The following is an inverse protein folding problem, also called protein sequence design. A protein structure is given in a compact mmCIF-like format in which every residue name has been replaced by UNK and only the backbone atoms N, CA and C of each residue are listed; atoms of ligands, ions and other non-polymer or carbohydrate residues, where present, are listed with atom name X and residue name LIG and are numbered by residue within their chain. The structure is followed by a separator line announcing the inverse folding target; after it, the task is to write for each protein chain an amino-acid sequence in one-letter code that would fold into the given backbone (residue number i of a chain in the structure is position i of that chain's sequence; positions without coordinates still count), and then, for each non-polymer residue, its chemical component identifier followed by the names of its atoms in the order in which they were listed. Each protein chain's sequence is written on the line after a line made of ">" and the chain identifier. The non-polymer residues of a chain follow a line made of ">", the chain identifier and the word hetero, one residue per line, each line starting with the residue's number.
data_IF_659233583006
#
_entry.id   IF_659233583006
#
_cell.length_a   1.000
_cell.length_b   1.000
_cell.length_c   1.000
_cell.angle_alpha   90.00
_cell.angle_beta   90.00
_cell.angle_gamma   90.00
#
_symmetry.space_group_name_H-M   'P 1'
#
loop_
_entity.id
_entity.type
_entity.pdbx_description
1 polymer ?
#
# COMPACT_ATOMS: atom_id res chain seq x y z
N UNK A 1 18.63 -0.18 15.16
CA UNK A 1 18.92 -1.21 13.92
C UNK A 1 20.00 -1.68 13.99
N UNK A 2 20.40 -2.33 13.84
CA UNK A 2 21.91 -3.26 13.13
C UNK A 2 21.48 -3.45 11.45
N UNK A 3 22.36 -2.58 11.10
CA UNK A 3 22.89 -2.33 9.75
C UNK A 3 23.57 -3.30 8.95
N UNK A 4 23.97 -4.51 9.96
CA UNK A 4 25.70 -5.52 9.52
C UNK A 4 25.18 -7.09 8.34
N UNK A 5 23.48 -6.65 8.52
CA UNK A 5 22.76 -7.71 7.57
C UNK A 5 23.03 -7.77 5.97
N UNK A 6 23.59 -9.11 5.74
CA UNK A 6 24.24 -8.68 4.63
C UNK A 6 23.27 -8.41 3.03
N UNK A 7 22.26 -8.00 3.03
CA UNK A 7 21.13 -7.38 2.10
C UNK A 7 21.00 -6.21 2.46
N UNK A 8 21.75 -5.21 1.62
CA UNK A 8 21.22 -3.52 2.00
C UNK A 8 20.26 -2.96 2.21
N UNK A 9 19.49 -2.06 2.88
CA UNK A 9 18.10 -1.81 2.63
C UNK A 9 17.65 -2.54 3.62
N UNK A 10 18.21 -3.71 4.10
CA UNK A 10 17.05 -4.60 5.15
C UNK A 10 17.81 -4.88 6.39
N UNK A 11 17.22 -4.44 7.22
CA UNK A 11 17.97 -4.01 9.00
C UNK A 11 16.89 -4.66 9.97
N UNK A 12 18.09 -5.30 10.97
CA UNK A 12 17.68 -5.91 11.95
C UNK A 12 16.92 -4.72 12.76
N UNK A 13 15.88 -4.88 13.27
CA UNK A 13 15.49 -4.32 14.46
C UNK A 13 15.35 -5.14 15.92
N UNK A 14 16.45 -4.22 16.82
CA UNK A 14 16.88 -4.52 18.27
C UNK A 14 15.76 -4.33 18.85
N UNK A 15 15.52 -5.18 19.90
CA UNK A 15 14.33 -5.03 20.67
C UNK A 15 14.33 -3.54 21.39
N UNK A 16 14.71 -2.75 21.58
CA UNK A 16 14.23 -1.41 21.77
C UNK A 16 13.44 -0.50 20.70
N UNK A 17 13.87 -0.61 19.83
CA UNK A 17 13.59 0.20 18.32
C UNK A 17 12.28 -0.71 17.85
N UNK A 18 12.52 -1.86 17.90
CA UNK A 18 10.96 -2.86 17.53
C UNK A 18 10.18 -2.82 18.69
N UNK A 19 10.51 -2.61 20.01
CA UNK A 19 9.44 -2.07 21.16
C UNK A 19 9.02 -0.72 21.23
N UNK A 20 9.96 0.32 20.25
CA UNK A 20 9.36 1.59 19.94
C UNK A 20 8.50 1.64 18.83
N UNK A 21 8.38 0.91 17.90
CA UNK A 21 7.88 0.31 16.31
C UNK A 21 6.39 0.14 17.39
N UNK A 22 6.26 -0.66 18.24
CA UNK A 22 5.35 -1.79 18.88
C UNK A 22 3.99 -0.68 19.23
N UNK A 23 4.65 0.38 19.81
CA UNK A 23 3.82 1.17 20.38
C UNK A 23 3.17 2.09 19.32
N UNK A 24 3.92 3.09 18.37
CA UNK A 24 4.06 3.81 17.50
C UNK A 24 2.92 2.81 16.68
N UNK A 25 2.92 1.36 16.44
CA UNK A 25 1.75 0.45 15.69
C UNK A 25 0.12 0.50 16.63
N UNK A 26 0.19 0.55 17.87
CA UNK A 26 -0.41 0.24 18.99
C UNK A 26 -1.80 1.76 19.35
N UNK A 27 -0.88 2.76 18.71
CA UNK A 27 -1.33 4.25 18.64
C UNK A 27 -2.13 4.22 16.87
N UNK A 28 -1.31 4.05 16.02
CA UNK A 28 -2.19 3.77 14.63
C UNK A 28 -3.02 3.09 15.13
N UNK A 29 -3.26 1.63 15.44
CA UNK A 29 -4.88 0.93 15.39
C UNK A 29 -5.30 1.68 16.24
N UNK A 30 -5.21 2.59 17.31
CA UNK A 30 -5.76 2.80 17.77
C UNK A 30 -6.88 4.14 17.43
N UNK A 31 -6.02 4.98 16.70
CA UNK A 31 -6.65 6.09 16.06
C UNK A 31 -7.32 5.64 14.79
N UNK A 32 -7.22 4.79 13.93
CA UNK A 32 -8.18 3.81 13.22
C UNK A 32 -9.40 2.86 13.47
N UNK A 33 -9.44 2.07 14.38
CA UNK A 33 -10.64 1.77 15.65
C UNK A 33 -11.53 3.12 15.59
N UNK A 34 -10.46 4.33 16.36
CA UNK A 34 -11.98 5.37 16.89
C UNK A 34 -12.31 5.80 15.09
N UNK A 35 -11.60 5.79 14.20
CA UNK A 35 -12.41 6.42 12.91
C UNK A 35 -13.40 5.00 12.30
N UNK A 36 -13.48 4.21 12.86
CA UNK A 36 -14.21 2.85 12.49
C UNK A 36 -13.07 2.32 10.96
N UNK A 37 -12.19 2.34 11.15
CA UNK A 37 -11.46 1.40 9.99
C UNK A 37 -11.20 -0.01 10.79
N UNK A 38 -10.91 -1.06 10.07
CA UNK A 38 -10.90 -2.64 10.22
C UNK A 38 -9.62 -2.56 9.75
N UNK A 39 -8.72 -3.68 10.93
CA UNK A 39 -7.49 -4.04 10.42
C UNK A 39 -7.47 -5.32 9.72
N UNK A 40 -6.99 -5.36 8.38
CA UNK A 40 -6.75 -6.38 7.34
C UNK A 40 -5.40 -7.00 7.37
N UNK A 41 -5.24 -7.86 6.76
CA UNK A 41 -4.15 -8.76 6.60
C UNK A 41 -4.43 -9.07 5.06
N UNK A 42 -4.23 -8.24 4.04
CA UNK A 42 -3.76 -8.94 2.44
C UNK A 42 -2.67 -9.89 2.08
N UNK A 43 -2.14 -10.56 1.18
CA UNK A 43 -1.27 -11.31 0.77
C UNK A 43 -0.14 -10.75 0.76
N UNK A 44 1.44 -11.35 1.34
CA UNK A 44 2.68 -10.66 0.61
C UNK A 44 3.18 -10.82 -1.09
N UNK A 45 2.50 -11.85 -1.63
CA UNK A 45 3.02 -12.28 -2.61
C UNK A 45 1.99 -11.88 -3.48
N UNK A 46 1.99 -11.29 -4.38
CA UNK A 46 0.88 -10.78 -5.54
C UNK A 46 1.58 -11.25 -7.33
N UNK A 47 0.33 -11.83 -7.72
CA UNK A 47 0.51 -11.93 -8.92
C UNK A 47 0.56 -11.15 -10.28
N UNK A 48 1.49 -11.32 -11.13
CA UNK A 48 2.09 -10.47 -12.18
C UNK A 48 0.43 -9.80 -12.85
N UNK A 49 -0.15 -10.89 -13.33
CA UNK A 49 -1.17 -10.63 -13.85
C UNK A 49 -2.29 -9.57 -12.87
N UNK A 50 -2.44 -9.16 -11.91
CA UNK A 50 -2.93 -8.43 -11.28
C UNK A 50 -2.52 -6.65 -11.58
N UNK A 51 -1.24 -6.74 -11.68
CA UNK A 51 -0.50 -5.57 -11.58
C UNK A 51 -0.47 -5.11 -13.08
N UNK A 52 -0.69 -5.85 -13.97
CA UNK A 52 -0.94 -5.62 -15.36
C UNK A 52 -2.21 -5.21 -15.40
N UNK A 53 -3.53 -5.94 -14.79
CA UNK A 53 -5.09 -5.29 -15.06
C UNK A 53 -4.73 -3.59 -14.17
N UNK A 54 -4.34 -3.35 -13.28
CA UNK A 54 -4.37 -2.55 -12.70
C UNK A 54 -3.92 -1.30 -13.25
N UNK A 55 -2.54 -1.73 -13.98
CA UNK A 55 -1.66 -0.53 -14.88
C UNK A 55 -2.78 -0.43 -16.05
N UNK A 56 -3.53 -1.04 -16.78
CA UNK A 56 -4.62 -1.08 -17.89
C UNK A 56 -5.49 -0.49 -17.24
N UNK A 57 -5.93 -0.34 -15.87
CA UNK A 57 -6.94 0.80 -15.92
C UNK A 57 -6.72 1.80 -15.32
N UNK A 58 -5.38 2.17 -14.74
CA UNK A 58 -5.19 3.53 -14.48
C UNK A 58 -4.65 4.39 -15.68
N UNK A 59 -3.84 3.82 -16.31
CA UNK A 59 -3.51 4.23 -17.79
C UNK A 59 -4.97 5.07 -18.48
N UNK A 60 -6.02 3.58 -18.48
CA UNK A 60 -7.59 4.21 -19.16
C UNK A 60 -7.99 5.61 -18.22
N UNK A 61 -7.96 5.37 -17.07
CA UNK A 61 -8.57 6.14 -16.13
C UNK A 61 -7.94 7.79 -16.34
N UNK A 62 -6.47 7.67 -16.43
CA UNK A 62 -5.91 9.14 -16.60
C UNK A 62 -6.44 9.55 -18.07
N UNK A 63 -6.06 9.34 -19.33
CA UNK A 63 -6.01 9.46 -20.68
C UNK A 63 -7.71 9.72 -20.71
N UNK A 64 -8.77 8.62 -20.10
CA UNK A 64 -9.78 9.44 -20.34
C UNK A 64 -10.31 10.65 -19.60
N UNK A 65 -9.63 11.15 -18.51
CA UNK A 65 -9.63 12.37 -17.64
C UNK A 65 -9.12 13.32 -18.74
N UNK A 66 -7.71 13.59 -19.56
CA UNK A 66 -7.43 14.06 -20.11
C UNK A 66 -8.29 14.42 -21.18
N UNK A 67 -8.76 13.57 -21.88
CA UNK A 67 -9.79 13.95 -23.48
C UNK A 67 -10.76 14.23 -22.94
N UNK A 68 -11.72 14.09 -22.06
CA UNK A 68 -12.83 14.15 -21.61
C UNK A 68 -13.95 13.28 -21.81
N UNK A 69 -13.40 12.25 -22.55
CA UNK A 69 -14.42 10.75 -22.74
C UNK A 69 -14.10 9.66 -21.94
N UNK A 70 -15.48 9.06 -21.91
CA UNK A 70 -15.44 7.57 -21.32
C UNK A 70 -14.73 6.67 -21.18
N UNK A 71 -13.78 6.29 -19.39
CA UNK A 71 -12.50 5.80 -19.86
C UNK A 71 -12.75 4.40 -20.92
N UNK A 72 -14.18 3.50 -21.07
CA UNK A 72 -14.54 2.59 -21.77
C UNK A 72 -14.05 2.42 -23.63
N UNK A 73 -13.77 3.98 -23.94
CA UNK A 73 -14.00 4.28 -25.61
C UNK A 73 -12.43 4.09 -25.89
N UNK A 74 -11.52 4.44 -24.51
CA UNK A 74 -10.51 4.43 -25.09
C UNK A 74 -9.52 3.02 -24.98
N UNK A 75 -8.84 3.35 -26.28
CA UNK A 75 -7.43 2.33 -26.38
C UNK A 75 -6.20 2.64 -26.21
N UNK A 76 -5.49 2.48 -25.22
CA UNK A 76 -4.07 2.42 -24.73
C UNK A 76 -2.98 1.42 -25.47
N UNK A 77 -1.81 2.54 -25.91
CA UNK A 77 -1.06 1.24 -25.53
C UNK A 77 -0.20 0.67 -24.41
N UNK A 78 0.01 -0.63 -24.42
CA UNK A 78 0.70 -0.65 -22.89
C UNK A 78 1.87 -0.20 -22.88
N UNK A 79 2.03 1.18 -21.76
CA UNK A 79 3.36 1.34 -21.77
C UNK A 79 3.24 0.72 -20.11
N UNK A 80 4.63 0.25 -20.11
CA UNK A 80 5.27 -0.60 -19.17
C UNK A 80 5.46 0.02 -17.89
N UNK A 81 4.57 -0.52 -17.12
CA UNK A 81 4.50 0.26 -15.30
C UNK A 81 5.59 0.25 -14.90
N UNK A 82 6.43 1.53 -14.28
CA UNK A 82 7.44 1.84 -13.73
C UNK A 82 7.68 0.96 -12.27
N UNK A 83 6.73 0.46 -11.86
CA UNK A 83 6.79 -0.43 -10.96
C UNK A 83 6.84 -1.74 -10.80
N UNK A 84 7.60 -2.41 -12.35
CA UNK A 84 7.70 -3.77 -12.78
C UNK A 84 9.21 -4.01 -12.66
N UNK A 85 9.95 -2.39 -12.27
CA UNK A 85 11.46 -1.89 -12.27
C UNK A 85 12.04 -1.75 -10.38
N UNK A 86 11.11 -1.59 -10.09
CA UNK A 86 11.28 -1.58 -8.72
C UNK A 86 10.66 -2.75 -7.28
N UNK A 87 10.04 -3.84 -8.19
CA UNK A 87 9.93 -4.97 -7.53
C UNK A 87 10.31 -5.98 -7.18
N UNK A 88 10.91 -7.08 -6.59
CA UNK A 88 11.34 -8.38 -5.97
C UNK A 88 10.36 -9.37 -6.78
N UNK A 89 10.96 -9.81 -7.60
CA UNK A 89 10.43 -11.15 -8.08
C UNK A 89 10.79 -12.25 -7.68
N UNK A 90 9.76 -12.94 -7.54
CA UNK A 90 9.43 -14.55 -6.93
C UNK A 90 9.09 -15.09 -8.28
N UNK A 91 9.82 -16.01 -8.13
CA UNK A 91 9.86 -16.84 -9.99
C UNK A 91 9.68 -18.25 -10.05
N UNK A 92 10.63 -18.94 -8.56
CA UNK A 92 10.26 -20.29 -8.62
C UNK A 92 10.07 -20.66 -6.96
N UNK A 93 9.05 -21.62 -6.97
CA UNK A 93 8.77 -22.28 -5.70
C UNK A 93 9.36 -23.99 -5.40
N UNK A 94 10.80 -23.23 -4.14
CA UNK A 94 11.54 -24.69 -4.43
C UNK A 94 12.85 -24.55 -5.72
N UNK A 95 12.56 -25.64 -6.41
CA UNK A 95 12.99 -25.85 -7.64
C UNK A 95 12.24 -25.27 -8.89
N UNK A 96 10.80 -25.64 -8.92
CA UNK A 96 9.94 -25.05 -9.64
C UNK A 96 9.55 -23.90 -10.07
N UNK A 97 9.87 -23.58 -11.09
CA UNK A 97 9.55 -22.60 -11.32
C UNK A 97 7.54 -22.68 -11.88
N UNK A 98 7.64 -21.16 -11.22
CA UNK A 98 5.54 -20.70 -11.19
C UNK A 98 5.69 -20.30 -12.78
N UNK A 99 4.09 -20.87 -12.67
CA UNK A 99 3.64 -20.55 -14.55
C UNK A 99 3.44 -19.46 -14.49
N UNK A 100 3.23 -18.57 -13.69
CA UNK A 100 2.62 -16.91 -13.16
C UNK A 100 3.83 -16.36 -12.11
N UNK A 101 4.90 -15.58 -12.90
CA UNK A 101 5.40 -14.95 -12.06
C UNK A 101 4.74 -14.17 -10.59
N UNK A 102 5.57 -13.61 -9.47
CA UNK A 102 4.93 -13.07 -8.25
C UNK A 102 5.93 -12.02 -7.94
N UNK A 103 5.43 -10.92 -7.02
CA UNK A 103 6.54 -10.26 -6.49
C UNK A 103 6.00 -9.69 -5.03
N UNK A 104 6.96 -9.55 -4.25
CA UNK A 104 6.60 -9.08 -3.39
C UNK A 104 6.35 -7.77 -3.30
N UNK A 105 5.05 -7.34 -2.48
CA UNK A 105 3.68 -5.84 -2.71
C UNK A 105 5.13 -4.53 -2.10
N UNK A 106 5.42 -3.33 -2.90
CA UNK A 106 5.76 -2.66 -2.71
C UNK A 106 4.65 -1.74 -2.49
N UNK A 107 3.22 -1.86 -2.53
CA UNK A 107 2.37 -1.30 -1.48
C UNK A 107 1.12 -2.42 -1.89
N UNK A 108 -0.41 -2.38 -1.72
CA UNK A 108 -1.32 -3.42 -1.21
C UNK A 108 -2.16 -2.47 -2.35
N UNK A 109 -2.27 -1.61 -3.17
CA UNK A 109 -3.20 -1.44 -4.21
C UNK A 109 -3.91 -2.31 -4.78
N UNK A 110 -2.73 -2.88 -5.20
CA UNK A 110 -3.29 -4.04 -6.93
C UNK A 110 -4.09 -5.11 -5.32
N UNK A 111 -3.48 -5.72 -4.62
CA UNK A 111 -4.62 -6.89 -4.04
C UNK A 111 -6.01 -6.43 -3.28
N UNK A 112 -5.55 -5.41 -2.58
CA UNK A 112 -6.80 -4.51 -2.23
C UNK A 112 -7.79 -4.55 -2.62
N UNK A 113 -7.85 -4.05 -3.92
CA UNK A 113 -9.05 -3.57 -5.00
C UNK A 113 -9.60 -4.59 -5.90
N UNK A 114 -8.47 -5.80 -5.98
CA UNK A 114 -8.94 -6.92 -6.57
C UNK A 114 -9.98 -7.27 -5.61
N UNK A 115 -9.96 -7.03 -4.29
CA UNK A 115 -10.90 -7.88 -3.05
C UNK A 115 -12.03 -7.23 -2.82
N UNK A 116 -12.06 -5.63 -3.04
CA UNK A 116 -12.71 -4.68 -2.69
C UNK A 116 -13.79 -5.13 -3.72
N UNK A 117 -13.50 -5.27 -4.77
CA UNK A 117 -13.92 -5.25 -6.32
C UNK A 117 -15.06 -6.36 -5.88
N UNK A 118 -14.94 -7.46 -5.32
CA UNK A 118 -15.84 -9.29 -4.74
C UNK A 118 -16.48 -8.19 -3.57
N UNK A 119 -16.26 -7.78 -2.48
CA UNK A 119 -16.84 -7.56 -1.54
C UNK A 119 -18.21 -6.27 -1.59
N UNK A 120 -17.82 -4.85 -2.23
CA UNK A 120 -18.77 -3.97 -2.58
C UNK A 120 -19.54 -4.54 -3.57
N UNK A 121 -20.54 -4.87 -3.29
CA UNK A 121 -22.17 -5.18 -3.97
C UNK A 121 -22.87 -4.36 -4.18
N UNK A 122 -23.25 -3.75 -3.75
CA UNK A 122 -24.53 -2.70 -2.79
C UNK A 122 -23.71 -1.34 -2.00
N UNK A 123 -24.99 -0.28 -2.21
CA UNK A 123 -24.56 0.83 -1.15
C UNK A 123 -24.28 0.60 -0.01
N UNK A 124 -25.03 -0.51 0.62
CA UNK A 124 -25.06 -1.24 2.00
C UNK A 124 -23.39 -1.26 2.46
N UNK A 125 -22.66 -1.70 1.39
CA UNK A 125 -21.34 -2.14 1.72
C UNK A 125 -20.55 -0.95 1.82
N UNK A 126 -21.06 -0.12 1.92
CA UNK A 126 -20.08 1.42 1.67
C UNK A 126 -20.32 2.26 3.46
N UNK A 127 -19.66 3.53 4.05
CA UNK A 127 -18.31 3.10 3.00
C UNK A 127 -17.83 1.79 3.70
N UNK A 128 -16.41 1.48 2.85
CA UNK A 128 -15.78 0.29 3.12
C UNK A 128 -14.00 0.95 3.84
N UNK A 129 -13.83 0.88 4.99
CA UNK A 129 -12.64 1.19 5.44
C UNK A 129 -11.62 0.62 6.04
N UNK A 130 -10.96 0.49 5.52
CA UNK A 130 -9.77 -0.73 5.51
C UNK A 130 -8.27 0.02 6.14
N UNK A 131 -7.50 -0.84 6.90
CA UNK A 131 -6.40 -0.51 7.17
C UNK A 131 -5.09 -1.91 7.35
N UNK A 132 -4.30 -2.00 6.97
CA UNK A 132 -3.17 -2.89 7.45
C UNK A 132 -1.60 -1.76 7.78
N UNK A 133 -0.92 -2.71 9.11
CA UNK A 133 0.20 -2.50 8.99
C UNK A 133 1.14 -4.09 8.74
N UNK A 134 1.95 -3.41 7.81
CA UNK A 134 2.32 -5.01 7.24
C UNK A 134 4.22 -4.59 6.77
N UNK A 135 5.11 -5.02 6.14
CA UNK A 135 5.88 -4.73 5.11
C UNK A 135 5.55 -5.19 4.02
N UNK A 136 6.23 -4.12 3.78
CA UNK A 136 6.50 -3.71 1.74
C UNK A 136 7.68 -3.80 1.10
N UNK A 137 7.80 -4.16 0.01
CA UNK A 137 9.45 -4.11 -0.34
C UNK A 137 9.60 -3.66 -1.61
N UNK A 138 10.43 -3.26 -1.85
CA UNK A 138 11.09 -1.98 -2.76
C UNK A 138 12.58 -2.16 -3.42
N UNK A 139 12.46 -2.44 -4.71
CA UNK A 139 13.99 -2.76 -4.75
C UNK A 139 14.69 -1.15 -5.25
N UNK A 140 15.22 -0.60 -4.44
CA UNK A 140 15.79 0.65 -4.24
C UNK A 140 17.45 0.39 -4.97
N UNK A 141 17.36 1.78 -5.97
CA UNK A 141 18.53 1.23 -6.16
C UNK A 141 19.33 2.05 -6.10
N UNK A 142 19.34 3.27 -5.14
CA UNK A 142 19.90 4.66 -4.69
C UNK A 142 19.97 4.53 -3.23
N UNK A 143 20.30 5.60 -2.65
CA UNK A 143 21.24 5.27 -1.54
C UNK A 143 20.33 4.51 -0.09
N UNK A 144 20.27 3.54 0.67
CA UNK A 144 19.49 3.32 1.60
C UNK A 144 19.80 4.20 2.56
N UNK A 145 18.95 4.54 3.77
CA UNK A 145 18.98 4.93 4.90
C UNK A 145 17.82 4.41 6.03
N UNK A 146 18.45 4.00 6.74
CA UNK A 146 17.04 3.11 7.71
C UNK A 146 16.50 4.12 8.31
N UNK A 147 15.26 4.00 8.62
CA UNK A 147 14.05 4.66 8.97
C UNK A 147 13.97 5.34 8.02
N UNK A 148 14.11 6.07 6.77
CA UNK A 148 13.81 7.03 6.15
C UNK A 148 13.64 6.03 4.30
N UNK A 149 14.57 5.67 3.60
CA UNK A 149 14.51 4.92 2.70
C UNK A 149 15.17 3.19 2.90
N UNK A 150 14.82 2.67 2.83
CA UNK A 150 14.69 0.84 3.26
C UNK A 150 14.25 0.22 1.80
N UNK A 151 15.11 -1.14 2.08
CA UNK A 151 14.18 -2.10 1.01
C UNK A 151 13.28 -2.90 1.42
N UNK A 152 13.21 -2.91 3.17
CA UNK A 152 11.94 -3.64 3.47
C UNK A 152 11.59 -2.69 4.41
N UNK A 153 10.23 -2.30 4.20
CA UNK A 153 9.46 -0.99 4.88
C UNK A 153 8.99 -1.76 5.72
N UNK A 154 8.97 -1.06 7.04
CA UNK A 154 7.67 -1.14 7.62
C UNK A 154 6.66 -0.47 7.65
N UNK A 155 5.65 -0.71 7.06
CA UNK A 155 4.28 0.23 6.65
C UNK A 155 3.24 0.10 7.02
N UNK A 156 2.73 1.04 7.27
CA UNK A 156 1.15 1.32 7.33
C UNK A 156 0.28 2.04 6.50
N UNK A 157 -1.00 1.14 6.10
CA UNK A 157 -1.32 2.16 4.72
C UNK A 157 -2.65 1.95 5.56
N UNK A 158 -3.87 2.86 5.11
CA UNK A 158 -5.27 2.57 4.95
C UNK A 158 -5.69 3.06 3.29
N UNK A 159 -6.73 2.04 3.17
CA UNK A 159 -7.60 2.56 1.77
C UNK A 159 -9.27 2.28 2.40
N UNK A 160 -10.03 3.54 1.53
CA UNK A 160 -11.59 3.41 1.77
C UNK A 160 -12.08 3.16 0.29
N UNK A 161 -13.03 3.09 0.58
CA UNK A 161 -14.52 3.27 -0.79
C UNK A 161 -15.40 3.43 -0.39
N UNK A 162 -15.86 4.67 -1.03
CA UNK A 162 -16.84 5.62 -0.73
C UNK A 162 -18.00 5.42 -1.98
N UNK A 163 -19.35 5.83 -1.83
CA UNK A 163 -20.22 6.24 -2.73
C UNK A 163 -20.46 7.32 -3.23
N UNK A 164 -19.70 8.33 -3.28
CA UNK A 164 -19.26 9.69 -3.70
C UNK A 164 -18.25 10.08 -3.54
N UNK A 165 -17.79 11.22 -4.27
CA UNK A 165 -16.71 12.49 -3.99
C UNK A 165 -16.94 13.30 -2.38
N UNK A 166 -18.03 13.54 -2.58
CA UNK A 166 -18.23 14.29 -0.84
C UNK A 166 -17.76 12.68 -0.17
N UNK A 167 -18.02 11.86 0.18
CA UNK A 167 -17.53 10.73 0.83
C UNK A 167 -16.15 10.63 1.30
N UNK A 168 -15.56 10.70 0.31
CA UNK A 168 -14.43 10.65 0.02
C UNK A 168 -13.17 11.80 0.53
N UNK A 169 -13.83 12.67 0.22
CA UNK A 169 -13.46 13.83 0.30
C UNK A 169 -13.14 14.29 1.89
N UNK A 170 -13.83 14.14 2.45
CA UNK A 170 -14.54 13.97 4.28
C UNK A 170 -13.93 12.61 4.55
N UNK A 171 -13.61 11.45 4.08
CA UNK A 171 -12.64 11.07 4.85
C UNK A 171 -10.79 11.18 4.79
N UNK A 172 -10.60 12.12 3.75
CA UNK A 172 -9.04 12.61 3.53
C UNK A 172 -9.05 13.79 4.74
N UNK A 173 -9.74 14.43 5.00
CA UNK A 173 -10.11 15.48 6.13
C UNK A 173 -9.84 14.31 7.40
N UNK A 174 -10.47 13.25 8.00
CA UNK A 174 -10.57 12.68 8.81
C UNK A 174 -9.08 12.10 8.83
N UNK A 175 -8.68 11.46 7.85
CA UNK A 175 -7.20 11.02 8.12
C UNK A 175 -6.10 11.94 8.22
N UNK A 176 -6.44 13.24 7.79
CA UNK A 176 -5.30 14.36 7.68
C UNK A 176 -5.64 14.83 9.91
N UNK A 177 -6.81 15.07 9.91
CA UNK A 177 -7.01 15.09 11.40
C UNK A 177 -6.30 13.48 12.66
N UNK A 178 -6.41 12.22 11.99
CA UNK A 178 -5.97 11.56 12.57
C UNK A 178 -4.40 11.52 12.64
N UNK A 179 -3.86 11.40 11.83
CA UNK A 179 -2.56 11.62 11.84
C UNK A 179 -1.92 13.04 12.33
N UNK A 180 -2.65 14.21 12.65
CA UNK A 180 -2.08 15.27 13.34
C UNK A 180 -2.09 14.71 14.70
N UNK A 181 -3.31 13.90 15.37
CA UNK A 181 -3.17 13.20 16.43
C UNK A 181 -2.00 11.99 16.43
N UNK A 182 -1.85 11.48 15.93
CA UNK A 182 -0.78 10.72 15.99
C UNK A 182 0.88 11.21 16.42
N UNK A 183 0.36 12.05 15.33
CA UNK A 183 1.83 12.94 15.80
C UNK A 183 2.09 13.92 16.57
N UNK A 184 1.19 14.44 17.33
CA UNK A 184 0.77 15.27 18.83
C UNK A 184 1.14 14.34 19.53
N UNK A 185 0.68 13.34 20.13
CA UNK A 185 0.95 11.74 20.69
C UNK A 185 2.63 11.48 20.55
N UNK A 186 3.69 11.37 19.74
CA UNK A 186 4.60 11.55 19.42
C UNK A 186 5.62 12.57 20.05
N UNK A 187 5.39 13.34 19.71
CA UNK A 187 5.33 14.77 20.38
C UNK A 187 5.95 15.32 19.08
N UNK A 188 5.94 15.14 18.39
CA UNK A 188 6.23 15.81 16.37
C UNK A 188 5.51 16.76 16.26
N UNK A 189 6.42 17.81 15.84
CA UNK A 189 5.64 19.21 15.50
C UNK A 189 5.23 18.78 14.31
N UNK A 190 3.40 19.12 14.07
CA UNK A 190 3.48 19.12 12.47
C UNK A 190 2.49 20.22 12.21
N UNK A 191 2.27 20.93 11.24
CA UNK A 191 1.79 22.14 10.53
C UNK A 191 0.62 21.72 10.57
#
# INVERSE_FOLDING_TARGET
>A
VDKRYPIKGMDVWKPYGLSAMGLIDSLARSEMRRTNHQEYRFPLLVPEDLLDKENSLVSRLKAAREAGVDPSELRLDEEESGFKKEVYWVTHGGENKLEVPMFLRPTSETPMYSMFSLWVRSHADLPLKTFQIVNTFRYETKQTRSFIRVREIHFFEAHTVHADQNGADSQIEEDAEMVRRILRELCLPSI
#
